data_IF_787812846957
#
_entry.id   IF_787812846957
#
_cell.length_a   1.000
_cell.length_b   1.000
_cell.length_c   1.000
_cell.angle_alpha   90.00
_cell.angle_beta   90.00
_cell.angle_gamma   90.00
#
_symmetry.space_group_name_H-M   'P 1'
#
loop_
_entity.id
_entity.type
_entity.pdbx_description
1 polymer ?
#
# COMPACT_ATOMS: atom_id res chain seq x y z
N UNK A 1 -2.41 -41.81 -34.63
CA UNK A 1 -2.73 -40.59 -34.79
C UNK A 1 -4.35 -39.77 -34.31
N UNK A 2 -5.09 -41.02 -34.38
CA UNK A 2 -6.23 -40.04 -32.56
C UNK A 2 -6.00 -40.19 -31.61
N UNK A 3 -5.03 -40.48 -30.97
CA UNK A 3 -4.61 -40.39 -29.47
C UNK A 3 -3.52 -39.46 -29.13
N UNK A 4 -3.13 -38.97 -30.01
CA UNK A 4 -2.19 -38.04 -29.68
C UNK A 4 -3.22 -36.01 -29.91
N UNK A 5 -4.31 -36.81 -30.30
CA UNK A 5 -4.90 -35.11 -30.56
C UNK A 5 -5.74 -35.37 -28.93
N UNK A 6 -6.00 -36.56 -28.37
CA UNK A 6 -7.31 -36.77 -27.52
C UNK A 6 -5.88 -36.62 -26.25
N UNK A 7 -5.22 -36.66 -26.46
CA UNK A 7 -3.82 -36.16 -25.14
C UNK A 7 -3.70 -34.58 -25.28
N UNK A 8 -3.69 -33.94 -26.55
CA UNK A 8 -3.30 -32.52 -26.56
C UNK A 8 -4.48 -32.02 -26.22
N UNK A 9 -5.97 -32.30 -26.19
CA UNK A 9 -7.41 -31.76 -25.52
C UNK A 9 -7.00 -31.93 -24.01
N UNK A 10 -6.61 -33.04 -23.19
CA UNK A 10 -6.21 -32.49 -21.79
C UNK A 10 -5.61 -31.56 -21.32
N UNK A 11 -4.71 -31.46 -22.29
CA UNK A 11 -3.51 -30.39 -21.73
C UNK A 11 -4.19 -28.91 -21.90
N UNK A 12 -5.06 -28.83 -23.02
CA UNK A 12 -5.67 -27.25 -22.91
C UNK A 12 -6.60 -27.25 -21.92
N UNK A 13 -6.97 -28.06 -21.35
CA UNK A 13 -8.42 -28.07 -20.18
C UNK A 13 -7.46 -27.71 -18.54
N UNK A 14 -6.56 -28.45 -18.35
CA UNK A 14 -5.28 -27.59 -17.20
C UNK A 14 -4.64 -26.35 -17.35
N UNK A 15 -4.40 -26.22 -18.26
CA UNK A 15 -4.01 -24.68 -18.96
C UNK A 15 -4.58 -23.35 -18.18
N UNK A 16 -5.81 -23.85 -19.37
CA UNK A 16 -7.06 -22.63 -19.50
C UNK A 16 -7.47 -22.46 -17.52
N UNK A 17 -7.43 -23.31 -16.98
CA UNK A 17 -7.74 -23.46 -15.28
C UNK A 17 -7.15 -22.58 -14.38
N UNK A 18 -5.81 -22.63 -14.43
CA UNK A 18 -4.67 -22.46 -14.12
C UNK A 18 -4.17 -20.71 -14.71
N UNK A 19 -5.09 -20.49 -15.83
CA UNK A 19 -4.85 -19.10 -16.22
C UNK A 19 -5.75 -17.99 -15.78
N UNK A 20 -7.44 -18.69 -15.51
CA UNK A 20 -8.58 -17.69 -14.78
C UNK A 20 -7.88 -17.29 -13.52
N UNK A 21 -7.90 -17.99 -12.30
CA UNK A 21 -7.17 -17.90 -11.47
C UNK A 21 -6.39 -16.34 -11.47
N UNK A 22 -5.63 -15.81 -12.09
CA UNK A 22 -4.99 -14.57 -11.74
C UNK A 22 -5.64 -13.14 -12.39
N UNK A 23 -6.52 -13.74 -13.00
CA UNK A 23 -8.09 -12.39 -13.07
C UNK A 23 -8.82 -11.87 -11.90
N UNK A 24 -8.83 -13.25 -11.22
CA UNK A 24 -10.06 -13.28 -10.01
C UNK A 24 -9.31 -12.51 -8.76
N UNK A 25 -7.95 -12.81 -8.59
CA UNK A 25 -7.33 -11.88 -7.43
C UNK A 25 -6.68 -10.51 -7.78
N UNK A 26 -6.83 -10.39 -9.15
CA UNK A 26 -6.40 -8.63 -10.00
C UNK A 26 -7.31 -7.69 -9.46
N UNK A 27 -9.02 -8.32 -9.08
CA UNK A 27 -10.00 -7.87 -8.63
C UNK A 27 -10.38 -7.17 -7.14
N UNK A 28 -9.64 -7.87 -6.40
CA UNK A 28 -9.32 -7.33 -5.22
C UNK A 28 -8.72 -6.52 -4.46
N UNK A 29 -8.08 -5.76 -5.03
CA UNK A 29 -7.26 -4.27 -4.62
C UNK A 29 -7.64 -4.18 -3.31
N UNK A 30 -7.00 -4.84 -2.30
CA UNK A 30 -6.98 -4.63 -0.81
C UNK A 30 -6.20 -3.16 -0.09
N UNK A 31 -7.14 -1.93 -0.28
CA UNK A 31 -6.39 -1.04 -0.31
C UNK A 31 -5.25 -1.02 1.30
N UNK A 32 -5.99 -2.09 2.44
CA UNK A 32 -5.43 -1.74 3.50
C UNK A 32 -4.04 -2.09 3.04
N UNK A 33 -3.61 -3.43 2.29
CA UNK A 33 -2.79 -3.67 1.93
C UNK A 33 -1.70 -3.30 1.21
N UNK A 34 -2.39 -2.26 0.19
CA UNK A 34 -1.87 -1.32 -0.67
C UNK A 34 -1.05 -0.57 0.36
N UNK A 35 -1.81 0.14 1.39
CA UNK A 35 -1.33 1.30 2.19
C UNK A 35 -0.33 0.75 2.68
N UNK A 36 -0.32 -0.44 3.69
CA UNK A 36 0.19 -1.18 4.49
C UNK A 36 1.72 -1.30 3.62
N UNK A 37 1.42 -2.10 2.81
CA UNK A 37 2.95 -2.31 1.69
C UNK A 37 3.71 -0.54 1.41
N UNK A 38 3.07 0.52 0.84
CA UNK A 38 3.56 1.47 0.49
C UNK A 38 4.34 2.25 2.05
N UNK A 39 3.45 1.75 2.96
CA UNK A 39 3.90 2.45 4.36
C UNK A 39 5.47 1.56 4.85
N UNK A 40 5.36 0.42 4.49
CA UNK A 40 6.61 -0.48 4.44
C UNK A 40 7.63 0.11 3.88
N UNK A 41 7.63 -0.04 2.62
CA UNK A 41 8.47 0.78 1.42
C UNK A 41 9.07 2.37 1.86
N UNK A 42 7.94 2.66 2.32
CA UNK A 42 8.86 4.21 2.81
C UNK A 42 9.36 4.05 4.13
N UNK A 43 9.60 3.10 5.01
CA UNK A 43 9.83 3.10 6.18
C UNK A 43 11.07 2.16 5.83
N UNK A 44 11.24 1.27 4.93
CA UNK A 44 12.46 1.05 4.43
C UNK A 44 13.80 1.79 3.77
N UNK A 45 12.76 2.62 3.24
CA UNK A 45 13.79 3.59 2.11
C UNK A 45 14.80 4.73 3.78
N UNK A 46 13.83 5.15 4.45
CA UNK A 46 14.09 5.91 5.42
C UNK A 46 15.71 4.97 6.00
N UNK A 47 15.53 3.91 6.66
CA UNK A 47 16.27 2.70 7.18
C UNK A 47 17.56 2.51 6.56
N UNK A 48 17.26 2.63 5.16
CA UNK A 48 18.56 2.28 4.06
C UNK A 48 18.76 3.25 3.47
N UNK A 49 18.64 4.24 4.20
CA UNK A 49 18.61 5.40 3.29
C UNK A 49 18.89 5.72 1.92
N UNK A 50 17.71 5.32 1.06
CA UNK A 50 17.49 5.36 -0.25
C UNK A 50 16.91 6.42 -0.66
N UNK A 51 17.37 7.77 -0.43
CA UNK A 51 16.50 8.99 -1.05
C UNK A 51 16.22 9.03 -2.14
N UNK A 52 16.22 7.99 -3.65
CA UNK A 52 16.10 7.61 -4.30
C UNK A 52 14.35 7.65 -4.50
N UNK A 53 14.44 6.17 -3.47
CA UNK A 53 13.45 5.48 -3.20
C UNK A 53 12.52 6.71 -2.85
N UNK A 54 12.62 7.00 -1.79
CA UNK A 54 11.92 8.08 -0.49
C UNK A 54 11.32 9.13 -1.13
N UNK A 55 11.60 9.68 -2.71
CA UNK A 55 11.31 10.45 -3.48
C UNK A 55 10.65 9.57 -4.53
N UNK A 56 10.37 8.52 -4.38
CA UNK A 56 9.39 7.88 -5.23
C UNK A 56 7.90 7.21 -4.68
N UNK A 57 8.02 7.80 -3.22
CA UNK A 57 7.06 7.01 -2.63
C UNK A 57 6.02 8.13 -1.81
N UNK A 58 7.36 9.13 -1.35
CA UNK A 58 6.54 10.43 -0.81
C UNK A 58 6.73 11.65 -1.31
N UNK A 59 5.28 12.31 -1.55
CA UNK A 59 4.94 13.23 -2.19
C UNK A 59 6.37 14.67 -1.10
N UNK A 60 7.35 15.42 -1.57
CA UNK A 60 7.91 16.43 -1.26
C UNK A 60 7.03 17.34 -0.74
N UNK A 61 7.38 18.46 0.76
CA UNK A 61 6.88 19.18 1.11
C UNK A 61 5.60 18.92 1.38
N UNK A 62 4.96 17.72 1.50
CA UNK A 62 3.60 17.66 2.04
C UNK A 62 3.87 17.32 3.51
N UNK A 63 2.49 16.76 3.99
CA UNK A 63 2.62 16.68 5.46
C UNK A 63 3.32 15.84 6.12
N UNK A 64 2.62 14.36 5.02
CA UNK A 64 3.74 13.04 5.79
C UNK A 64 5.10 13.22 5.58
N UNK A 65 5.58 14.38 4.41
CA UNK A 65 7.29 14.56 4.50
C UNK A 65 7.58 15.23 5.68
N UNK A 66 7.16 16.05 6.05
CA UNK A 66 7.30 17.04 7.53
C UNK A 66 7.25 15.77 9.18
N UNK A 67 6.03 14.78 8.81
CA UNK A 67 6.18 14.00 9.45
C UNK A 67 6.71 12.88 9.71
N UNK A 68 7.13 12.63 8.91
CA UNK A 68 8.62 11.61 8.72
C UNK A 68 9.35 12.13 9.24
N UNK A 69 10.35 13.57 9.01
CA UNK A 69 11.02 13.96 8.81
C UNK A 69 11.88 14.83 10.26
N UNK A 70 10.00 14.97 10.94
CA UNK A 70 10.30 15.10 12.39
C UNK A 70 10.33 13.95 13.29
N UNK A 71 9.96 12.89 13.11
CA UNK A 71 9.89 11.84 14.06
C UNK A 71 10.77 10.45 13.21
N UNK A 72 11.52 10.79 12.34
CA UNK A 72 12.46 9.91 11.50
C UNK A 72 13.19 8.72 12.68
N UNK A 73 13.77 9.12 13.76
CA UNK A 73 14.20 8.39 14.49
C UNK A 73 13.59 7.80 15.85
N UNK A 74 11.96 8.11 15.70
CA UNK A 74 11.40 7.31 16.72
C UNK A 74 10.70 6.58 16.28
N UNK A 75 9.84 6.69 15.05
CA UNK A 75 8.91 5.63 14.75
C UNK A 75 9.68 4.49 14.40
N UNK A 76 8.87 3.22 14.95
CA UNK A 76 9.48 1.86 14.89
C UNK A 76 8.88 1.24 13.92
N UNK A 77 7.25 1.16 13.86
CA UNK A 77 6.35 0.64 13.05
C UNK A 77 5.07 1.54 12.87
N UNK A 78 4.76 1.27 11.49
CA UNK A 78 3.48 1.93 11.71
C UNK A 78 2.62 1.08 11.06
N UNK A 79 0.95 0.39 11.52
CA UNK A 79 0.00 0.00 11.03
C UNK A 79 -0.91 0.13 10.92
N UNK A 80 -1.36 -0.19 9.64
CA UNK A 80 -2.62 0.46 8.86
C UNK A 80 -3.99 -0.66 9.72
N UNK A 81 -4.62 0.17 10.18
CA UNK A 81 -6.29 -0.24 10.73
C UNK A 81 -6.86 -0.86 9.77
N UNK A 82 -7.30 0.18 9.07
CA UNK A 82 -8.57 0.06 7.79
C UNK A 82 -7.96 1.38 6.93
N UNK A 83 -8.18 1.11 5.75
CA UNK A 83 -8.15 1.75 4.32
C UNK A 83 -9.27 1.85 3.68
N UNK A 84 -9.86 2.95 2.46
CA UNK A 84 -10.80 2.89 1.34
C UNK A 84 -10.25 3.56 0.72
N UNK A 85 -10.81 3.38 -0.40
CA UNK A 85 -11.05 4.44 -1.48
C UNK A 85 -11.68 5.56 -1.61
N UNK A 86 -11.35 6.29 -2.01
CA UNK A 86 -11.98 7.60 -1.85
C UNK A 86 -12.73 7.96 -2.93
N UNK A 87 -12.24 7.85 -4.09
CA UNK A 87 -12.93 7.90 -5.44
C UNK A 87 -13.49 6.66 -6.08
N UNK A 88 -14.54 6.85 -7.46
CA UNK A 88 -14.84 5.75 -8.02
C UNK A 88 -14.03 5.52 -9.28
N UNK A 89 -12.68 6.51 -9.33
CA UNK A 89 -11.69 5.73 -9.96
C UNK A 89 -10.45 4.79 -9.21
N UNK A 90 -10.75 4.85 -8.32
CA UNK A 90 -9.97 3.80 -7.43
C UNK A 90 -8.10 4.55 -7.34
N UNK A 91 -8.07 5.85 -7.52
CA UNK A 91 -7.01 6.46 -7.76
C UNK A 91 -6.34 7.12 -6.48
N UNK A 92 -7.34 7.42 -5.40
CA UNK A 92 -7.60 7.79 -3.37
C UNK A 92 -7.53 7.27 -2.55
N UNK A 93 -6.63 6.46 -2.30
CA UNK A 93 -6.90 5.90 -0.88
C UNK A 93 -6.43 6.28 0.41
N UNK A 94 -7.27 6.29 1.22
CA UNK A 94 -7.48 7.06 2.96
C UNK A 94 -7.51 5.67 3.94
N UNK A 95 -6.45 5.78 4.73
CA UNK A 95 -6.21 4.84 5.81
C UNK A 95 -6.09 5.13 7.30
N UNK A 96 -6.66 4.47 8.34
CA UNK A 96 -5.69 5.13 9.39
C UNK A 96 -4.97 4.06 9.82
N UNK A 97 -3.43 4.74 10.23
CA UNK A 97 -2.58 3.60 10.56
C UNK A 97 -2.45 3.92 12.51
N UNK A 98 -1.94 2.99 13.41
CA UNK A 98 -1.44 3.11 14.53
C UNK A 98 0.01 3.48 13.97
N UNK A 99 0.71 4.19 15.15
CA UNK A 99 2.29 4.76 14.98
C UNK A 99 3.00 3.97 16.08
N UNK A 100 3.69 3.12 15.91
CA UNK A 100 4.54 3.09 17.52
C UNK A 100 5.43 3.31 17.73
N UNK A 101 6.07 4.30 18.66
CA UNK A 101 7.04 4.86 18.53
C UNK A 101 8.52 4.12 19.62
N UNK A 102 8.85 4.76 19.74
CA UNK A 102 10.69 3.86 20.57
C UNK A 102 10.33 4.00 21.73
N UNK A 103 9.80 5.20 22.04
CA UNK A 103 9.60 5.67 23.35
C UNK A 103 8.08 6.26 23.88
N UNK A 104 6.98 6.40 22.86
CA UNK A 104 6.18 6.66 22.59
C UNK A 104 4.92 6.15 23.02
N UNK A 105 3.59 6.71 23.69
CA UNK A 105 2.52 5.65 23.64
C UNK A 105 1.98 5.69 22.08
N UNK A 106 1.37 4.27 21.52
CA UNK A 106 0.89 4.73 20.11
C UNK A 106 -0.15 5.30 19.90
N UNK A 107 -0.09 6.30 19.09
CA UNK A 107 -1.65 6.91 18.41
C UNK A 107 -1.93 6.96 17.05
N UNK A 108 -2.77 7.49 16.67
CA UNK A 108 -3.39 7.22 15.29
C UNK A 108 -3.11 8.23 14.85
N UNK A 109 -2.95 7.73 13.01
CA UNK A 109 -2.66 8.40 12.26
C UNK A 109 -3.72 8.45 10.97
N UNK A 110 -4.37 9.49 10.29
CA UNK A 110 -4.36 9.12 8.70
C UNK A 110 -3.92 9.51 8.23
N UNK A 111 -3.71 8.89 6.66
CA UNK A 111 -3.03 9.07 5.70
C UNK A 111 -3.89 8.64 4.42
N UNK A 112 -3.05 9.67 3.57
CA UNK A 112 -3.61 9.52 2.13
C UNK A 112 -2.78 9.17 1.33
N UNK A 113 -3.13 8.28 0.22
CA UNK A 113 -1.85 7.98 -0.69
C UNK A 113 -2.74 8.16 -2.15
N UNK A 114 -2.29 8.61 -3.06
CA UNK A 114 -2.91 8.62 -4.75
C UNK A 114 -2.11 7.64 -5.65
N UNK A 115 -2.76 6.91 -6.56
CA UNK A 115 -2.26 6.31 -7.30
C UNK A 115 -0.85 6.90 -8.36
N UNK A 116 0.31 6.34 -8.29
CA UNK A 116 1.35 7.35 -8.82
C UNK A 116 2.32 5.49 -9.95
N UNK A 117 1.46 5.73 -11.02
CA UNK A 117 2.23 4.80 -12.55
C UNK A 117 3.95 4.48 -12.48
N UNK A 118 4.21 5.43 -11.64
CA UNK A 118 6.47 5.79 -11.53
C UNK A 118 6.16 4.87 -10.25
N UNK A 119 6.09 4.97 -9.24
CA UNK A 119 6.19 4.53 -7.92
C UNK A 119 6.30 2.83 -7.92
N UNK A 120 7.12 2.21 -7.27
CA UNK A 120 7.81 1.05 -7.10
C UNK A 120 6.11 0.10 -6.65
N UNK A 121 5.38 0.96 -6.01
CA UNK A 121 3.64 0.06 -5.20
C UNK A 121 2.93 0.49 -6.46
N UNK A 122 3.61 1.62 -7.30
CA UNK A 122 2.09 2.18 -7.87
C UNK A 122 1.39 3.42 -7.29
N UNK A 123 1.55 3.62 -6.15
CA UNK A 123 1.23 4.72 -5.19
C UNK A 123 1.86 5.63 -4.91
N UNK A 124 1.83 6.83 -4.11
CA UNK A 124 2.28 7.89 -3.86
C UNK A 124 1.49 8.36 -1.91
N UNK A 125 2.84 8.51 -1.03
CA UNK A 125 1.39 8.87 -0.34
C UNK A 125 1.87 10.68 0.19
N UNK A 126 0.60 11.38 0.47
CA UNK A 126 0.86 13.01 0.46
C UNK A 126 0.28 13.04 1.46
N UNK A 127 -0.12 13.05 2.58
CA UNK A 127 -0.67 13.30 3.69
C UNK A 127 -0.42 12.14 4.84
N UNK A 128 -0.13 13.23 6.30
CA UNK A 128 -0.10 12.23 7.42
C UNK A 128 -1.16 13.21 8.48
N UNK A 129 -2.33 12.73 9.00
CA UNK A 129 -2.42 13.51 10.11
C UNK A 129 -2.70 13.01 11.44
N UNK A 130 -2.16 13.12 12.62
CA UNK A 130 -2.32 13.05 13.80
C UNK A 130 -3.57 12.84 14.11
N UNK A 131 -3.97 11.54 14.46
CA UNK A 131 -5.76 11.56 15.04
C UNK A 131 -5.85 11.67 16.50
N UNK A 132 -6.87 11.58 17.00
CA UNK A 132 -7.39 11.20 18.67
C UNK A 132 -7.97 10.29 18.53
N UNK A 133 -8.47 9.15 18.04
CA UNK A 133 -8.80 8.10 17.62
C UNK A 133 -8.89 7.27 16.71
N UNK A 134 -9.28 6.09 16.28
CA UNK A 134 -9.41 5.16 14.87
C UNK A 134 -10.50 5.89 13.74
N UNK A 135 -11.58 6.75 14.52
CA UNK A 135 -12.66 7.31 13.82
C UNK A 135 -12.27 8.84 12.82
N UNK A 136 -11.06 8.74 12.85
CA UNK A 136 -10.34 10.21 12.05
C UNK A 136 -10.18 9.34 10.70
N UNK A 137 -10.96 9.64 9.86
CA UNK A 137 -10.88 10.03 8.52
C UNK A 137 -11.68 9.29 7.33
N UNK A 138 -12.50 8.71 7.20
CA UNK A 138 -13.46 7.55 6.87
C UNK A 138 -15.09 7.97 6.85
N UNK A 139 -15.40 8.83 7.22
CA UNK A 139 -16.47 9.45 7.07
C UNK A 139 -16.62 10.67 5.81
#
# INVERSE_FOLDING_TARGET
>A
MRSLVLLALLFAFIGLSSSTIYWKNAITMDPKKEMQSEIDWVLQSIIDKDEKLYLELVQQGSSIDWFLADRKDNIKNIEIMEAKFMDENYELVHGVGIVYGKNEKPFYIRLAMFKNGKSRTGYMIFDAVNCGDFKCGLN
#
